data_IF_859888398714
#
_entry.id   IF_859888398714
#
_cell.length_a   1.000
_cell.length_b   1.000
_cell.length_c   1.000
_cell.angle_alpha   90.00
_cell.angle_beta   90.00
_cell.angle_gamma   90.00
#
_symmetry.space_group_name_H-M   'P 1'
#
loop_
_entity.id
_entity.type
_entity.pdbx_description
1 polymer ?
#
# COMPACT_ATOMS: atom_id res chain seq x y z
N UNK A 1 2.47 -16.14 -11.10
CA UNK A 1 2.16 -17.04 -9.62
C UNK A 1 0.62 -16.27 -9.00
N UNK A 2 -0.66 -17.17 -9.04
CA UNK A 2 -1.83 -17.23 -8.53
C UNK A 2 -1.80 -17.68 -7.22
N UNK A 3 -1.95 -17.03 -6.32
CA UNK A 3 -1.83 -17.83 -4.88
C UNK A 3 -3.39 -17.45 -4.40
N UNK A 4 -3.87 -18.84 -3.62
CA UNK A 4 -5.27 -18.29 -2.82
C UNK A 4 -5.22 -19.02 -1.42
N UNK A 5 -5.74 -17.85 -0.14
CA UNK A 5 -5.65 -17.86 0.72
C UNK A 5 -6.64 -18.13 1.70
N UNK A 6 -6.83 -20.00 1.63
CA UNK A 6 -8.54 -20.17 1.65
C UNK A 6 -8.86 -19.94 2.99
N UNK A 7 -7.77 -20.08 4.34
CA UNK A 7 -8.47 -19.43 5.52
C UNK A 7 -7.02 -18.74 5.89
N UNK A 8 -7.57 -17.88 6.85
CA UNK A 8 -6.76 -17.05 8.01
C UNK A 8 -5.33 -18.12 8.25
N UNK A 9 -5.60 -19.38 8.87
CA UNK A 9 -5.03 -20.41 9.60
C UNK A 9 -3.76 -20.72 8.23
N UNK A 10 -4.48 -20.97 7.23
CA UNK A 10 -4.00 -21.77 6.11
C UNK A 10 -2.44 -21.27 5.89
N UNK A 11 -1.61 -20.01 5.75
CA UNK A 11 -0.46 -19.34 5.84
C UNK A 11 0.85 -19.79 6.95
N UNK A 12 0.22 -19.95 7.93
CA UNK A 12 0.94 -20.80 9.20
C UNK A 12 0.88 -21.86 9.15
N UNK A 13 0.12 -22.73 8.59
CA UNK A 13 -0.07 -24.79 8.30
C UNK A 13 0.99 -24.49 7.28
N UNK A 14 1.34 -23.86 6.65
CA UNK A 14 2.11 -23.88 5.24
C UNK A 14 3.42 -23.50 5.71
N UNK A 15 3.66 -22.17 5.91
CA UNK A 15 4.73 -21.86 6.74
C UNK A 15 5.80 -23.18 8.13
N UNK A 16 5.10 -23.81 8.77
CA UNK A 16 4.99 -25.08 9.47
C UNK A 16 5.99 -26.00 8.62
N UNK A 17 4.97 -26.70 7.89
CA UNK A 17 5.57 -27.79 7.24
C UNK A 17 6.59 -27.09 6.09
N UNK A 18 6.63 -26.04 5.84
CA UNK A 18 8.13 -25.86 4.73
C UNK A 18 9.23 -25.54 5.63
N UNK A 19 8.95 -25.05 7.28
CA UNK A 19 9.89 -25.31 8.13
C UNK A 19 10.84 -26.67 8.25
N UNK A 20 9.57 -27.70 8.19
CA UNK A 20 10.42 -29.04 8.47
C UNK A 20 11.90 -29.37 7.60
N UNK A 21 11.70 -28.71 6.34
CA UNK A 21 13.17 -28.68 5.93
C UNK A 21 14.08 -28.34 6.49
N UNK A 22 15.50 -28.55 6.11
CA UNK A 22 16.67 -27.78 6.77
C UNK A 22 16.85 -26.44 5.99
N UNK A 23 15.99 -25.45 6.40
CA UNK A 23 16.02 -24.53 6.08
C UNK A 23 16.75 -23.69 6.58
N UNK A 24 17.98 -22.96 6.11
CA UNK A 24 18.82 -21.80 6.99
C UNK A 24 18.81 -20.21 6.32
N UNK A 25 18.12 -19.84 5.39
CA UNK A 25 18.28 -18.42 4.98
C UNK A 25 16.53 -18.27 4.62
N UNK A 26 16.26 -17.22 4.14
CA UNK A 26 14.90 -16.76 4.11
C UNK A 26 14.36 -17.19 2.30
N UNK A 27 15.48 -17.32 1.59
CA UNK A 27 15.47 -17.97 0.24
C UNK A 27 15.19 -19.48 -0.06
N UNK A 28 15.81 -19.90 0.84
CA UNK A 28 15.62 -21.53 1.12
C UNK A 28 13.93 -21.58 2.05
N UNK A 29 13.31 -21.05 2.63
CA UNK A 29 12.00 -21.07 3.41
C UNK A 29 11.18 -20.86 2.55
N UNK A 30 11.52 -19.53 1.40
CA UNK A 30 10.56 -19.40 0.19
C UNK A 30 10.90 -20.49 -0.79
N UNK A 31 12.02 -20.80 -1.24
CA UNK A 31 11.76 -22.23 -2.26
C UNK A 31 11.21 -23.78 -1.74
N UNK A 32 11.20 -23.76 -0.48
CA UNK A 32 10.97 -24.89 0.87
C UNK A 32 9.29 -24.25 0.86
N UNK A 33 8.50 -23.29 0.68
CA UNK A 33 7.37 -23.06 0.96
C UNK A 33 6.59 -22.65 -0.88
N UNK A 34 7.17 -21.93 -1.38
CA UNK A 34 6.32 -21.76 -2.45
C UNK A 34 6.81 -23.04 -3.58
N UNK A 35 7.57 -23.41 -3.76
CA UNK A 35 8.55 -24.40 -4.71
C UNK A 35 9.68 -23.55 -5.60
N UNK A 36 9.86 -22.51 -5.24
CA UNK A 36 10.49 -22.09 -6.54
C UNK A 36 10.79 -20.40 -6.20
N UNK A 37 11.65 -20.09 -6.42
CA UNK A 37 11.78 -18.78 -5.98
C UNK A 37 11.12 -17.69 -6.20
N UNK A 38 10.57 -17.32 -5.40
CA UNK A 38 9.52 -15.83 -5.49
C UNK A 38 10.39 -14.33 -4.91
N UNK A 39 10.09 -13.26 -5.77
CA UNK A 39 10.44 -12.45 -5.25
C UNK A 39 9.46 -11.77 -4.38
N UNK A 40 9.65 -10.72 -3.27
CA UNK A 40 9.36 -10.00 -2.19
C UNK A 40 8.21 -9.11 -3.39
N UNK A 41 6.88 -9.03 -2.38
CA UNK A 41 5.91 -8.09 -2.63
C UNK A 41 6.01 -7.15 -2.66
N UNK A 42 6.19 -6.50 -4.05
CA UNK A 42 6.25 -4.67 -4.21
C UNK A 42 5.02 -3.77 -3.62
N UNK A 43 3.74 -4.29 -4.08
CA UNK A 43 2.77 -3.90 -3.83
C UNK A 43 1.67 -4.51 -3.71
N UNK A 44 0.65 -3.59 -2.49
CA UNK A 44 -0.49 -4.66 -2.13
C UNK A 44 -1.52 -3.49 -2.66
N UNK A 45 -2.90 -4.21 -3.07
CA UNK A 45 -4.32 -3.59 -3.58
C UNK A 45 -4.96 -3.90 -2.50
N UNK A 46 -5.38 -3.28 -1.70
CA UNK A 46 -6.58 -3.52 0.10
C UNK A 46 -8.25 -3.19 -1.10
N UNK A 47 -9.02 -3.33 -0.32
CA UNK A 47 -10.12 -2.45 -0.38
C UNK A 47 -10.70 -2.01 0.46
N UNK A 48 -11.79 -0.74 1.13
CA UNK A 48 -11.90 -0.77 2.44
C UNK A 48 -11.13 -0.09 3.13
N UNK A 49 -10.69 -0.43 4.41
CA UNK A 49 -10.60 0.25 5.52
C UNK A 49 -8.86 0.24 5.07
N UNK A 50 -8.03 0.90 5.23
CA UNK A 50 -6.49 0.70 5.71
C UNK A 50 -6.15 -0.31 6.03
N UNK A 51 -5.84 -1.52 6.07
CA UNK A 51 -5.57 -2.56 7.11
C UNK A 51 -4.68 -3.44 6.11
N UNK A 52 -3.67 -4.37 6.96
CA UNK A 52 -2.74 -5.20 6.70
C UNK A 52 -3.12 -6.60 7.39
N UNK A 53 -3.64 -7.94 7.30
CA UNK A 53 -3.47 -8.87 8.16
C UNK A 53 -2.41 -9.58 8.04
N UNK A 54 -2.46 -10.85 8.55
CA UNK A 54 -0.75 -11.20 8.40
C UNK A 54 -1.08 -12.12 7.24
N UNK A 55 -2.27 -12.78 7.15
CA UNK A 55 -2.92 -13.75 6.09
C UNK A 55 -3.36 -12.90 4.85
N UNK A 56 -2.78 -11.41 4.32
CA UNK A 56 -3.32 -11.02 3.21
C UNK A 56 -2.18 -10.60 2.55
N UNK A 57 -0.92 -10.74 2.93
CA UNK A 57 0.85 -10.98 2.53
C UNK A 57 1.04 -12.28 2.56
N UNK A 58 1.63 -13.15 1.20
CA UNK A 58 1.88 -13.97 1.55
C UNK A 58 3.15 -14.60 2.48
N UNK A 59 3.36 -15.40 3.34
CA UNK A 59 4.32 -15.81 4.07
C UNK A 59 5.61 -15.56 3.52
N UNK A 60 6.38 -14.54 4.27
CA UNK A 60 7.85 -14.54 3.74
C UNK A 60 8.19 -13.68 2.53
N UNK A 61 7.35 -12.93 1.91
CA UNK A 61 7.23 -12.27 1.08
C UNK A 61 7.28 -11.06 0.98
N UNK A 62 7.21 -10.53 2.37
CA UNK A 62 6.70 -9.25 2.74
C UNK A 62 8.22 -8.91 2.63
N UNK A 63 8.45 -7.52 2.65
CA UNK A 63 9.17 -6.35 2.33
C UNK A 63 9.28 -4.97 2.38
N UNK A 64 9.49 -4.19 1.36
CA UNK A 64 9.24 -2.85 1.36
C UNK A 64 7.92 -2.84 0.54
N UNK A 65 6.57 -2.99 1.05
CA UNK A 65 5.43 -3.00 -0.07
C UNK A 65 4.66 -1.69 0.07
N UNK A 66 4.70 -1.73 -1.51
CA UNK A 66 3.35 0.04 -1.54
C UNK A 66 2.33 -0.45 -1.36
N UNK A 67 1.90 0.13 -0.53
CA UNK A 67 0.40 -0.43 -0.27
C UNK A 67 -0.57 0.53 -0.83
N UNK A 68 -1.67 0.44 -1.57
CA UNK A 68 -3.02 1.21 -2.13
C UNK A 68 -4.16 0.81 -1.45
N UNK A 69 -5.27 1.33 -1.32
CA UNK A 69 -6.77 1.01 -0.89
C UNK A 69 -7.55 1.82 -1.41
N UNK A 70 -8.74 0.96 -2.00
CA UNK A 70 -9.66 1.36 -2.83
C UNK A 70 -11.34 1.35 -1.78
N UNK A 71 -11.97 2.49 -2.22
CA UNK A 71 -13.43 2.48 -0.97
C UNK A 71 -14.27 1.61 -2.15
N UNK A 72 -14.56 1.35 -3.13
CA UNK A 72 -15.57 0.58 -3.76
C UNK A 72 -15.96 -0.89 -2.93
N UNK A 73 -17.09 -0.73 -2.95
CA UNK A 73 -17.47 -1.75 -2.37
C UNK A 73 -16.91 -3.55 -3.30
N UNK A 74 -16.92 -4.46 -3.11
CA UNK A 74 -16.33 -5.70 -4.20
C UNK A 74 -15.21 -5.34 -4.66
N UNK A 75 -14.81 -6.20 -4.93
CA UNK A 75 -13.22 -6.69 -5.16
C UNK A 75 -13.34 -6.42 -6.76
N UNK A 76 -13.59 -4.90 -6.96
CA UNK A 76 -13.31 -4.62 -8.24
C UNK A 76 -12.48 -3.60 -8.31
N UNK A 77 -11.87 -3.36 -9.51
CA UNK A 77 -11.30 -1.80 -10.35
C UNK A 77 -11.05 -1.87 -11.27
N UNK A 78 -11.72 -0.63 -12.15
CA UNK A 78 -11.53 -0.48 -13.33
C UNK A 78 -9.96 -0.68 -13.79
N UNK A 79 -9.83 -0.37 -15.23
CA UNK A 79 -8.51 -0.77 -15.94
C UNK A 79 -7.92 0.53 -15.78
N UNK A 80 -8.50 1.99 -15.94
CA UNK A 80 -8.01 3.32 -15.40
C UNK A 80 -7.36 3.38 -14.03
N UNK A 81 -8.69 2.97 -13.19
CA UNK A 81 -7.94 3.05 -11.65
C UNK A 81 -6.68 1.85 -11.73
N UNK A 82 -7.03 0.81 -12.12
CA UNK A 82 -5.06 -0.07 -12.15
C UNK A 82 -4.17 0.85 -12.72
N UNK A 83 -4.22 1.43 -14.02
CA UNK A 83 -3.51 1.80 -14.52
C UNK A 83 -2.38 3.37 -13.93
N UNK A 84 -3.59 4.13 -13.05
CA UNK A 84 -3.38 5.20 -12.15
C UNK A 84 -2.25 4.56 -11.08
N UNK A 85 -3.01 3.94 -10.57
CA UNK A 85 -1.84 2.92 -9.41
C UNK A 85 -0.49 2.18 -9.92
N UNK A 86 -0.53 1.48 -10.86
CA UNK A 86 0.68 1.23 -11.60
C UNK A 86 1.77 2.35 -11.82
N UNK A 87 1.06 3.57 -12.27
CA UNK A 87 1.86 4.62 -12.78
C UNK A 87 2.73 5.28 -11.64
N UNK A 88 1.84 5.24 -10.50
CA UNK A 88 2.49 5.68 -9.17
C UNK A 88 3.24 5.15 -8.99
N UNK A 89 3.14 3.61 -8.57
CA UNK A 89 4.23 2.67 -8.44
C UNK A 89 5.16 2.73 -9.24
N UNK A 90 5.21 2.93 -10.67
CA UNK A 90 6.58 2.63 -10.81
C UNK A 90 7.17 3.25 -11.41
N UNK A 91 6.67 4.63 -11.24
CA UNK A 91 6.95 6.03 -11.94
C UNK A 91 7.20 7.17 -10.76
N UNK A 92 6.03 7.55 -10.24
CA UNK A 92 5.88 8.44 -9.03
C UNK A 92 7.09 8.12 -7.76
N UNK A 93 6.61 7.10 -7.00
CA UNK A 93 7.09 6.58 -5.63
C UNK A 93 8.86 6.16 -6.19
N UNK A 94 9.61 5.79 -7.29
CA UNK A 94 10.64 6.09 -7.09
C UNK A 94 11.61 7.24 -6.94
N UNK A 95 11.23 8.04 -6.07
CA UNK A 95 11.93 9.28 -5.61
C UNK A 95 13.07 8.93 -5.14
N UNK A 96 13.60 7.89 -5.09
CA UNK A 96 15.07 7.67 -4.65
C UNK A 96 16.42 8.45 -5.73
N UNK A 97 17.22 9.13 -5.58
CA UNK A 97 17.93 9.68 -6.02
C UNK A 97 19.09 9.54 -5.40
N UNK A 98 20.03 8.34 -5.92
CA UNK A 98 21.95 8.31 -5.42
C UNK A 98 22.30 9.65 -4.54
N UNK A 99 22.36 10.69 -5.39
CA UNK A 99 22.57 11.89 -4.87
C UNK A 99 21.45 12.59 -3.85
N UNK A 100 22.16 13.14 -2.73
CA UNK A 100 20.70 13.66 -1.86
C UNK A 100 21.27 15.16 -1.20
N UNK A 101 21.85 15.62 -1.99
CA UNK A 101 22.54 16.97 -1.78
C UNK A 101 21.81 18.14 -2.12
N UNK A 102 20.94 18.54 -1.75
CA UNK A 102 20.09 19.91 -2.07
C UNK A 102 18.57 19.60 -1.64
N UNK A 103 18.48 18.07 -1.32
CA UNK A 103 17.25 17.58 -0.54
C UNK A 103 16.37 18.22 0.38
N UNK A 104 17.00 19.05 1.74
CA UNK A 104 16.63 19.61 2.43
C UNK A 104 16.23 20.96 1.76
N UNK A 105 17.13 21.68 1.21
CA UNK A 105 16.74 22.90 0.67
C UNK A 105 15.90 23.16 -0.45
N UNK A 106 15.36 21.82 -1.47
CA UNK A 106 14.13 21.48 -2.39
C UNK A 106 13.06 21.40 -1.68
N UNK A 107 13.14 20.36 -0.15
CA UNK A 107 11.95 20.23 0.34
C UNK A 107 11.59 21.75 1.48
N UNK A 108 12.23 22.65 1.66
CA UNK A 108 11.91 23.88 1.95
C UNK A 108 10.89 24.31 1.16
N UNK A 109 11.22 24.41 -0.49
CA UNK A 109 10.71 24.90 -1.62
C UNK A 109 8.86 24.23 -0.98
N UNK A 110 8.65 22.94 -0.90
CA UNK A 110 7.28 22.40 -0.41
C UNK A 110 7.13 22.61 1.08
N UNK A 111 7.62 23.23 1.70
CA UNK A 111 7.34 23.35 3.45
C UNK A 111 5.59 23.35 3.41
N UNK A 112 5.13 23.89 2.78
CA UNK A 112 3.31 24.36 3.21
C UNK A 112 2.69 22.86 2.55
N UNK A 113 3.58 22.35 1.90
CA UNK A 113 2.39 20.59 1.47
C UNK A 113 3.08 19.29 3.09
N UNK A 114 4.40 19.40 3.25
CA UNK A 114 4.43 18.67 4.57
C UNK A 114 4.17 19.04 6.10
N UNK A 115 4.70 20.51 6.11
CA UNK A 115 4.05 21.09 7.27
C UNK A 115 2.43 21.03 7.52
N UNK A 116 1.70 20.06 6.32
CA UNK A 116 0.17 20.07 6.70
C UNK A 116 -0.07 18.79 7.46
N UNK A 117 -0.94 18.70 8.44
CA UNK A 117 -1.44 17.97 9.46
C UNK A 117 -1.93 16.88 8.70
N UNK A 118 -1.85 15.99 7.57
CA UNK A 118 -2.24 14.92 7.06
C UNK A 118 -2.17 13.52 7.53
N UNK A 119 -2.48 13.08 8.36
CA UNK A 119 -2.37 11.70 8.65
C UNK A 119 -3.17 10.75 8.02
N UNK A 120 -2.88 10.24 6.69
CA UNK A 120 -3.32 9.03 6.11
C UNK A 120 -3.92 7.85 6.89
N UNK A 121 -5.35 7.69 6.39
CA UNK A 121 -5.72 6.17 6.94
C UNK A 121 -6.73 7.21 8.29
N UNK A 122 -6.45 8.29 8.19
CA UNK A 122 -7.91 8.84 9.10
C UNK A 122 -9.28 8.36 7.98
N UNK A 123 -10.41 8.20 8.88
CA UNK A 123 -11.53 8.17 8.51
C UNK A 123 -12.93 8.55 9.51
N UNK A 124 -14.10 8.25 9.15
CA UNK A 124 -15.28 7.96 9.65
C UNK A 124 -15.87 7.37 9.77
N UNK A 125 -17.03 6.90 10.18
CA UNK A 125 -17.83 5.89 10.00
C UNK A 125 -19.49 6.47 9.48
N UNK A 126 -19.35 5.70 8.67
CA UNK A 126 -20.89 5.99 7.37
C UNK A 126 -21.83 5.04 7.79
N UNK A 127 -22.58 4.87 8.47
CA UNK A 127 -23.58 3.58 8.34
C UNK A 127 -22.66 2.42 9.23
N UNK A 128 -22.75 1.47 8.02
CA UNK A 128 -21.87 -0.02 8.86
C UNK A 128 -20.39 0.13 7.97
N UNK A 129 -20.49 1.44 7.21
CA UNK A 129 -18.80 1.44 6.35
C UNK A 129 -18.20 2.81 7.03
N UNK A 130 -16.40 2.31 7.31
CA UNK A 130 -15.57 3.11 7.16
C UNK A 130 -15.64 3.90 5.77
N UNK A 131 -15.35 5.67 5.85
CA UNK A 131 -14.78 6.41 4.70
C UNK A 131 -13.95 7.15 5.56
N UNK A 132 -12.72 7.34 3.85
CA UNK A 132 -11.95 7.96 4.84
C UNK A 132 -11.74 9.48 4.61
N UNK A 133 -11.16 10.28 5.56
CA UNK A 133 -10.96 11.43 5.00
C UNK A 133 -9.75 11.92 4.51
N UNK A 134 -10.38 12.85 3.72
CA UNK A 134 -9.59 13.19 2.46
C UNK A 134 -8.52 14.47 3.32
N UNK A 135 -7.45 14.38 3.19
CA UNK A 135 -6.95 15.85 3.37
C UNK A 135 -7.52 17.03 2.63
N UNK A 136 -7.65 18.55 3.39
CA UNK A 136 -8.66 19.02 3.19
C UNK A 136 -8.05 19.50 1.46
N UNK A 137 -8.35 19.68 0.51
CA UNK A 137 -8.12 20.43 -0.79
C UNK A 137 -8.50 21.28 -1.09
N UNK A 138 -7.87 22.30 -0.20
CA UNK A 138 -7.99 23.36 -0.61
C UNK A 138 -7.75 24.32 -2.40
N UNK A 139 -8.73 24.10 -3.11
CA UNK A 139 -8.39 24.62 -4.33
C UNK A 139 -10.10 24.90 -4.90
N UNK A 140 -10.68 25.40 -3.86
CA UNK A 140 -11.87 26.83 -4.47
C UNK A 140 -11.06 27.79 -4.01
N UNK A 141 -10.60 28.94 -5.23
CA UNK A 141 -10.80 30.32 -4.29
C UNK A 141 -12.38 30.44 -3.98
N UNK A 142 -12.75 31.66 -3.08
CA UNK A 142 -14.26 32.22 -2.74
C UNK A 142 -14.75 32.83 -3.43
N UNK A 143 -15.55 31.82 -4.30
CA UNK A 143 -16.04 32.57 -5.40
C UNK A 143 -17.75 33.08 -4.66
N UNK A 144 -17.51 34.48 -3.78
CA UNK A 144 -18.61 35.25 -3.67
C UNK A 144 -18.43 35.74 -2.51
N UNK A 145 -18.02 36.80 -2.11
CA UNK A 145 -19.48 38.14 -1.67
C UNK A 145 -18.96 39.13 -2.16
N UNK A 146 -19.63 40.11 -2.96
CA UNK A 146 -19.23 41.26 -3.75
C UNK A 146 -21.09 42.06 -3.92
N UNK A 147 -21.81 42.26 -3.40
CA UNK A 147 -22.86 42.66 -3.54
C UNK A 147 -23.18 43.60 -2.56
N UNK A 148 -22.36 45.34 -2.81
CA UNK A 148 -23.39 46.12 -2.58
C UNK A 148 -22.98 47.40 -3.49
#
# INVERSE_FOLDING_TARGET
>A
WLWVIPDEEAPWRWQQQAMQAPVRTRSDAIDALYGEPVPPAGLFLGFGKPAVADYLLPPLLGGTVHCYWTQRPGYSLTQDELRKILFDYACVRPAWRRDKSGRAEAALADRALWEREAILGLGRRAGPFWYPLLPANTAEPDGGEGAH
#
